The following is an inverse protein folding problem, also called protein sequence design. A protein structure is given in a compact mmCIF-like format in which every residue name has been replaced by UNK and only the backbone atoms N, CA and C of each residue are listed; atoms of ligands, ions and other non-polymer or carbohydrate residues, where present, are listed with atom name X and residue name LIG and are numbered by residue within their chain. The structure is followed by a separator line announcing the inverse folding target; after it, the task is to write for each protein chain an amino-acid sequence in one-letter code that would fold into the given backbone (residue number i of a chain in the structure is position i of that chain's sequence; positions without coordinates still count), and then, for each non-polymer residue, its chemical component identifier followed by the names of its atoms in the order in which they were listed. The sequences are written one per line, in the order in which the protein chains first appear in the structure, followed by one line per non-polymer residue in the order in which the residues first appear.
data_IF_572548516732
#
_entry.id   IF_572548516732
#
_cell.length_a   1.000
_cell.length_b   1.000
_cell.length_c   1.000
_cell.angle_alpha   90.00
_cell.angle_beta   90.00
_cell.angle_gamma   90.00
#
_symmetry.space_group_name_H-M   'P 1'
#
loop_
_entity.id
_entity.type
_entity.pdbx_description
1 polymer ?
#
# COMPACT_ATOMS: atom_id res chain seq x y z
N UNK A 1 -3.89 10.06 14.19
CA UNK A 1 -3.79 9.60 13.16
C UNK A 1 -3.20 10.38 11.86
N UNK A 2 -2.13 9.78 10.80
CA UNK A 2 -1.34 10.69 9.85
C UNK A 2 -2.06 9.76 8.72
N UNK A 3 -1.75 10.43 7.83
CA UNK A 3 -1.78 10.03 6.31
C UNK A 3 -0.32 10.09 5.91
N UNK A 4 0.20 9.01 5.24
CA UNK A 4 1.62 8.82 5.15
C UNK A 4 1.24 8.65 3.46
N UNK A 5 2.01 8.99 2.49
CA UNK A 5 2.43 8.68 0.95
C UNK A 5 3.68 8.13 0.65
N UNK A 6 4.41 6.96 2.00
CA UNK A 6 5.63 7.03 1.76
C UNK A 6 5.76 5.46 0.54
N UNK A 7 6.86 5.39 -0.08
CA UNK A 7 7.05 4.06 -0.86
C UNK A 7 7.13 3.34 0.36
N UNK A 8 6.72 2.04 -0.29
CA UNK A 8 7.27 0.76 0.47
C UNK A 8 7.45 -0.29 -0.19
N UNK A 9 8.77 -1.19 0.43
CA UNK A 9 8.99 -2.18 -0.95
C UNK A 9 7.76 -3.44 -0.43
N UNK A 10 7.00 -3.86 -1.33
CA UNK A 10 6.14 -5.20 -1.20
C UNK A 10 7.06 -5.99 -1.79
N UNK A 11 6.31 -7.11 -1.04
CA UNK A 11 6.83 -8.55 -1.84
C UNK A 11 4.84 -9.17 -2.06
N UNK A 12 4.72 -9.46 -3.33
CA UNK A 12 3.23 -10.10 -3.43
C UNK A 12 3.73 -11.57 -3.61
N UNK A 13 2.29 -12.37 -3.48
CA UNK A 13 2.33 -13.97 -3.96
C UNK A 13 2.00 -13.60 -5.72
N UNK A 14 2.51 -15.29 -6.07
CA UNK A 14 1.64 -15.82 -7.43
C UNK A 14 0.13 -15.64 -7.11
N UNK A 15 -0.35 -14.38 -8.10
CA UNK A 15 -2.02 -13.82 -7.53
C UNK A 15 -1.50 -12.05 -7.26
N UNK A 16 -0.72 -11.54 -6.94
CA UNK A 16 -0.59 -10.16 -7.20
C UNK A 16 -1.26 -9.70 -5.86
N UNK A 17 -1.17 -10.35 -4.86
CA UNK A 17 -1.85 -10.16 -3.41
C UNK A 17 -0.28 -9.47 -2.31
N UNK A 18 -0.38 -8.86 -1.82
CA UNK A 18 0.89 -8.56 -0.88
C UNK A 18 0.96 -9.36 0.55
N UNK A 19 2.33 -10.36 -0.07
CA UNK A 19 2.62 -10.97 1.36
C UNK A 19 3.01 -10.19 2.82
N UNK A 20 4.13 -9.41 2.40
CA UNK A 20 5.18 -8.92 3.01
C UNK A 20 5.11 -7.43 2.65
N UNK A 21 5.67 -6.63 3.38
CA UNK A 21 6.32 -5.09 2.72
C UNK A 21 7.03 -4.50 4.57
N UNK A 22 7.97 -3.82 3.53
CA UNK A 22 8.87 -3.28 4.61
C UNK A 22 8.95 -1.67 4.44
N UNK A 23 8.49 -1.07 5.77
CA UNK A 23 8.42 0.55 5.42
C UNK A 23 9.17 1.14 7.61
N UNK A 24 10.20 1.99 7.14
CA UNK A 24 11.15 2.59 8.03
C UNK A 24 11.76 1.75 8.87
N UNK A 25 12.11 0.79 7.52
CA UNK A 25 12.67 0.04 8.42
C UNK A 25 12.32 -1.63 9.35
N UNK A 26 11.57 -1.42 9.52
CA UNK A 26 10.40 -2.94 9.75
C UNK A 26 9.67 -3.57 8.64
N UNK A 27 9.83 -4.70 9.00
CA UNK A 27 9.27 -5.73 7.78
C UNK A 27 7.64 -6.06 8.42
N UNK A 28 6.43 -6.07 7.60
CA UNK A 28 5.43 -6.50 8.04
C UNK A 28 5.11 -7.13 7.26
N UNK A 29 4.45 -8.95 7.97
CA UNK A 29 4.07 -10.10 7.20
C UNK A 29 2.38 -9.95 6.85
N UNK A 30 1.66 -9.69 5.72
CA UNK A 30 0.59 -9.61 6.09
C UNK A 30 -0.42 -11.08 6.07
N UNK A 31 -1.01 -11.27 7.14
CA UNK A 31 -2.14 -11.85 7.55
C UNK A 31 -3.31 -12.24 6.52
N UNK A 32 -3.54 -11.33 6.38
CA UNK A 32 -5.00 -11.49 5.35
C UNK A 32 -5.25 -9.87 4.46
N UNK A 33 -5.32 -10.20 3.20
CA UNK A 33 -6.15 -8.85 2.51
C UNK A 33 -7.60 -8.89 3.13
N UNK A 34 -8.27 -7.70 3.70
CA UNK A 34 -9.37 -7.17 4.16
C UNK A 34 -10.32 -7.08 3.12
N UNK A 35 -9.70 -5.93 2.16
CA UNK A 35 -10.71 -5.83 0.97
C UNK A 35 -9.37 -4.56 0.14
N UNK A 36 -10.05 -4.36 -1.48
CA UNK A 36 -9.26 -3.88 -2.42
C UNK A 36 -10.37 -3.63 -2.96
N UNK A 37 -9.92 -1.87 -3.53
CA UNK A 37 -10.95 -1.20 -3.95
C UNK A 37 -9.65 -0.56 -5.27
N UNK A 38 -10.54 0.36 -6.49
CA UNK A 38 -10.34 1.06 -7.09
C UNK A 38 -10.21 2.64 -6.56
N UNK A 39 -9.26 3.34 -6.39
CA UNK A 39 -9.46 5.26 -6.21
C UNK A 39 -9.24 5.90 -7.42
N UNK A 40 -9.68 6.68 -7.86
CA UNK A 40 -8.87 7.89 -9.12
C UNK A 40 -8.13 7.75 -7.78
N UNK A 41 -6.94 8.02 -8.76
CA UNK A 41 -5.33 8.27 -7.84
C UNK A 41 -5.30 10.14 -7.64
N UNK A 42 -4.60 10.37 -7.67
CA UNK A 42 -3.91 11.89 -7.41
C UNK A 42 -3.50 12.00 -8.94
N UNK A 43 -3.67 13.69 -8.98
CA UNK A 43 -3.24 14.03 -10.53
C UNK A 43 -2.13 14.34 -10.39
N UNK A 44 -1.11 13.46 -11.19
CA UNK A 44 0.93 13.80 -11.28
C UNK A 44 0.93 15.44 -10.95
N UNK A 45 1.74 15.90 -9.89
CA UNK A 45 2.48 17.10 -10.12
C UNK A 45 3.26 17.48 -10.82
N UNK A 46 2.80 17.99 -11.95
CA UNK A 46 2.80 18.80 -13.34
C UNK A 46 1.40 19.25 -14.31
N UNK A 47 1.87 20.09 -14.33
CA UNK A 47 0.69 21.04 -15.12
C UNK A 47 0.33 20.31 -16.77
N UNK A 48 -0.56 19.51 -16.71
CA UNK A 48 -0.64 19.07 -17.84
C UNK A 48 -1.65 17.74 -18.21
N UNK A 49 -2.68 17.84 -17.96
CA UNK A 49 -3.83 16.75 -18.65
C UNK A 49 -3.56 15.02 -18.47
N UNK A 50 -2.59 15.66 -17.08
CA UNK A 50 -2.08 13.04 -17.03
C UNK A 50 -3.86 13.32 -16.25
N UNK A 51 -4.29 12.32 -17.05
CA UNK A 51 -5.44 11.12 -16.29
C UNK A 51 -5.11 10.54 -15.25
N UNK A 52 -5.63 10.81 -14.35
CA UNK A 52 -5.51 10.18 -12.88
C UNK A 52 -5.52 8.74 -13.19
N UNK A 53 -3.98 8.30 -12.74
CA UNK A 53 -3.81 7.03 -12.67
C UNK A 53 -4.61 6.02 -11.75
N UNK A 54 -5.19 5.52 -12.22
CA UNK A 54 -6.10 4.63 -10.95
C UNK A 54 -5.69 3.87 -9.84
N UNK A 55 -5.61 4.38 -8.86
CA UNK A 55 -4.47 3.55 -7.94
C UNK A 55 -5.51 2.22 -7.33
N UNK A 56 -4.90 1.16 -7.14
CA UNK A 56 -5.34 -0.04 -5.93
C UNK A 56 -5.27 0.39 -4.58
N UNK A 57 -6.34 0.71 -3.95
CA UNK A 57 -5.88 0.84 -2.61
C UNK A 57 -6.13 -0.51 -1.87
N UNK A 58 -5.47 -1.09 -1.01
CA UNK A 58 -5.18 -2.55 -0.51
C UNK A 58 -5.73 -2.45 0.71
N UNK A 59 -6.47 -2.99 1.34
CA UNK A 59 -6.52 -2.78 2.85
C UNK A 59 -6.15 -4.15 3.53
N UNK A 60 -5.11 -4.49 4.09
CA UNK A 60 -4.70 -5.63 4.92
C UNK A 60 -4.31 -5.41 6.52
N UNK A 61 -4.69 -6.59 7.27
CA UNK A 61 -4.20 -7.06 8.53
C UNK A 61 -2.31 -7.61 8.46
N UNK A 62 -2.14 -6.74 9.44
CA UNK A 62 -0.50 -7.51 8.86
C UNK A 62 0.26 -7.54 10.51
N UNK A 63 1.39 -7.88 10.47
CA UNK A 63 1.73 -8.33 12.10
C UNK A 63 2.95 -7.77 11.76
N UNK A 64 4.11 -6.81 12.61
CA UNK A 64 5.29 -6.74 12.58
C UNK A 64 6.43 -7.41 13.00
N UNK A 65 7.58 -7.46 12.71
CA UNK A 65 8.96 -8.31 13.23
C UNK A 65 8.73 -8.70 14.56
N UNK A 66 8.48 -8.04 15.33
CA UNK A 66 8.04 -8.01 16.54
C UNK A 66 6.48 -8.55 17.07
N UNK A 67 6.01 -9.04 16.41
CA UNK A 67 4.45 -9.87 16.00
C UNK A 67 3.38 -9.04 17.06
N UNK A 68 4.09 -7.69 16.30
CA UNK A 68 2.74 -6.33 17.13
C UNK A 68 1.45 -6.65 15.68
N UNK A 69 0.36 -6.78 16.07
CA UNK A 69 -0.68 -6.63 14.85
C UNK A 69 -1.08 -5.88 14.86
N UNK A 70 -1.50 -5.14 13.24
CA UNK A 70 -1.92 -3.95 12.65
C UNK A 70 -2.51 -4.00 11.53
N UNK A 71 -3.34 -2.94 11.27
CA UNK A 71 -4.49 -2.70 9.88
C UNK A 71 -3.37 -1.74 9.10
N UNK A 72 -3.49 -2.19 8.13
CA UNK A 72 -2.41 -0.94 6.79
C UNK A 72 -3.60 -0.91 5.81
N UNK A 73 -3.77 0.57 5.07
CA UNK A 73 -3.83 0.97 4.10
C UNK A 73 -2.37 1.17 3.19
N UNK A 74 -2.39 0.42 1.92
CA UNK A 74 -1.56 0.37 0.70
C UNK A 74 -2.06 0.47 -0.42
N UNK A 75 -1.39 1.67 -0.85
CA UNK A 75 -1.78 1.73 -2.84
C UNK A 75 -0.81 1.61 -3.11
N UNK A 76 -1.41 0.54 -4.58
CA UNK A 76 -0.30 0.04 -5.91
C UNK A 76 -0.70 1.03 -6.26
N UNK A 77 0.50 1.84 -8.01
CA UNK A 77 0.40 2.58 -9.29
C UNK A 77 -0.03 1.16 -10.06
N UNK A 78 -0.84 0.75 -10.50
CA UNK A 78 -0.59 -0.63 -11.87
C UNK A 78 0.34 -0.09 -12.89
N UNK A 79 0.45 1.34 -13.41
CA UNK A 79 0.88 1.61 -14.59
C UNK A 79 2.61 1.36 -14.12
N UNK A 80 3.20 1.83 -12.63
CA UNK A 80 4.74 2.38 -12.38
C UNK A 80 4.94 0.84 -11.53
N UNK A 81 4.26 -0.19 -11.27
CA UNK A 81 4.20 -0.87 -10.02
C UNK A 81 4.61 -0.10 -8.70
N UNK A 82 4.56 0.71 -8.21
CA UNK A 82 4.81 1.48 -7.32
C UNK A 82 3.91 1.43 -6.14
N UNK A 83 4.19 0.88 -5.00
CA UNK A 83 3.86 0.27 -3.76
C UNK A 83 3.95 2.07 -2.62
N UNK A 84 2.65 2.20 -2.52
CA UNK A 84 2.85 3.21 -0.77
C UNK A 84 2.15 2.83 0.12
N UNK A 85 2.45 3.77 1.34
CA UNK A 85 1.85 3.20 2.91
C UNK A 85 0.78 4.38 2.73
N UNK A 86 -0.62 4.58 2.70
CA UNK A 86 -1.31 5.44 2.68
C UNK A 86 -1.74 5.47 4.19
N UNK A 87 -1.79 4.37 5.19
CA UNK A 87 -2.61 4.79 6.91
C UNK A 87 -1.78 3.40 7.57
N UNK A 88 -1.51 3.37 8.74
CA UNK A 88 -1.27 2.24 9.32
C UNK A 88 -2.32 2.22 11.01
N UNK A 89 -2.49 1.13 11.53
CA UNK A 89 -3.33 1.34 12.54
C UNK A 89 -2.83 0.07 13.71
N UNK A 90 -2.03 0.35 14.61
CA UNK A 90 -1.32 -0.78 15.73
C UNK A 90 -2.55 -0.47 17.08
#
# INVERSE_FOLDING_TARGET
MSLYNERIDVRSTTGGHPAFFAWRGGTYRVRRVIGTWTSPGDPAPGGGHATATDLQLIRVAAESDRGEPSVADITRDPATDDWTLRRIWD
#
